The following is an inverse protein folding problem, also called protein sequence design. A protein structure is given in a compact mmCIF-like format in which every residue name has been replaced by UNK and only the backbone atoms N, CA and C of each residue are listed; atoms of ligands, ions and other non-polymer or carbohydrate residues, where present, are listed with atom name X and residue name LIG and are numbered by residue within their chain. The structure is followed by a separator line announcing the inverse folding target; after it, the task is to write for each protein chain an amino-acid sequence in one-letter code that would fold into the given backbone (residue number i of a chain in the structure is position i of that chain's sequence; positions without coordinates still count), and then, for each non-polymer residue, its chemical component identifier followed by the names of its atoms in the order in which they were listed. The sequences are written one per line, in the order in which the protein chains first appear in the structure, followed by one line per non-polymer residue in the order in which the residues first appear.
data_IF_698964345126
#
_entry.id   IF_698964345126
#
_cell.length_a   1.000
_cell.length_b   1.000
_cell.length_c   1.000
_cell.angle_alpha   90.00
_cell.angle_beta   90.00
_cell.angle_gamma   90.00
#
_symmetry.space_group_name_H-M   'P 1'
#
loop_
_entity.id
_entity.type
_entity.pdbx_description
1 polymer ?
#
# COMPACT_ATOMS: atom_id res chain seq x y z
N UNK A 1 -14.35 -8.71 -5.28
CA UNK A 1 -13.62 -8.17 -3.63
C UNK A 1 -12.59 -7.29 -4.63
N UNK A 2 -11.99 -6.65 -3.57
CA UNK A 2 -10.05 -5.80 -3.96
C UNK A 2 -9.55 -5.79 -3.19
N UNK A 3 -8.33 -5.64 -3.10
CA UNK A 3 -7.12 -5.73 -2.34
C UNK A 3 -7.61 -4.32 -1.01
N UNK A 4 -6.79 -4.33 -0.12
CA UNK A 4 -6.66 -3.00 1.05
C UNK A 4 -5.60 -3.34 1.25
N UNK A 5 -4.14 -4.19 1.19
CA UNK A 5 -3.06 -4.11 1.55
C UNK A 5 -2.56 -5.45 2.26
N UNK A 6 -1.20 -5.58 2.05
CA UNK A 6 -0.67 -6.84 2.91
C UNK A 6 -0.02 -6.36 3.76
N UNK A 7 -0.05 -7.03 4.72
CA UNK A 7 0.02 -6.20 6.43
C UNK A 7 1.35 -7.67 7.03
N UNK A 8 2.53 -7.14 7.30
CA UNK A 8 3.30 -7.98 7.76
C UNK A 8 3.41 -7.71 9.20
N UNK A 9 2.88 -9.14 9.72
CA UNK A 9 2.52 -9.44 11.54
C UNK A 9 3.10 -10.54 11.81
N UNK A 10 3.20 -10.43 13.54
CA UNK A 10 4.17 -11.52 14.09
C UNK A 10 3.11 -11.80 14.83
N UNK A 11 3.78 -12.83 15.32
CA UNK A 11 2.73 -14.10 16.34
C UNK A 11 2.02 -14.11 17.01
N UNK A 12 2.40 -12.74 17.91
CA UNK A 12 2.00 -12.41 19.30
C UNK A 12 0.71 -11.29 18.85
N UNK A 13 0.43 -11.17 17.95
CA UNK A 13 -0.91 -10.33 17.64
C UNK A 13 0.04 -8.67 17.16
N UNK A 14 0.61 -8.67 17.45
CA UNK A 14 1.14 -7.06 17.10
C UNK A 14 2.21 -6.89 15.55
N UNK A 15 2.15 -5.87 15.13
CA UNK A 15 2.96 -5.71 13.96
C UNK A 15 3.68 -4.67 13.45
N UNK A 16 5.34 -4.89 12.91
CA UNK A 16 5.75 -3.56 12.71
C UNK A 16 4.64 -2.51 11.36
N UNK A 17 5.32 -1.32 11.95
CA UNK A 17 4.70 -0.46 10.85
C UNK A 17 6.10 0.81 10.68
N UNK A 18 5.83 1.07 9.22
CA UNK A 18 7.04 2.40 9.14
C UNK A 18 8.05 2.38 9.22
N UNK A 19 8.78 1.41 8.79
CA UNK A 19 9.79 0.66 9.35
C UNK A 19 11.11 1.43 8.43
N UNK A 20 11.29 1.97 7.49
CA UNK A 20 11.90 2.53 6.22
C UNK A 20 11.48 3.61 6.13
N UNK A 21 11.59 4.85 6.60
CA UNK A 21 11.62 6.56 5.89
C UNK A 21 12.50 7.00 4.14
N UNK A 22 13.50 6.19 4.35
CA UNK A 22 14.58 6.12 3.21
C UNK A 22 14.09 5.57 1.93
N UNK A 23 12.69 4.53 1.91
CA UNK A 23 12.68 4.10 1.14
C UNK A 23 10.66 4.34 0.44
N UNK A 24 10.84 5.11 0.16
CA UNK A 24 9.61 6.03 -0.32
C UNK A 24 9.24 4.99 -1.45
N UNK A 25 7.32 5.20 -1.41
CA UNK A 25 7.12 4.79 -2.67
C UNK A 25 7.42 5.28 -3.78
N UNK A 26 7.91 4.42 -5.39
CA UNK A 26 8.21 4.49 -6.42
C UNK A 26 7.32 4.05 -7.28
N UNK A 27 6.45 4.76 -7.90
CA UNK A 27 5.38 4.21 -8.55
C UNK A 27 5.89 3.53 -10.08
N UNK A 28 5.46 2.09 -9.96
CA UNK A 28 5.80 0.82 -11.02
C UNK A 28 4.91 1.36 -12.35
N UNK A 29 4.96 2.05 -13.28
CA UNK A 29 4.35 2.44 -14.45
C UNK A 29 3.60 1.21 -15.28
N UNK A 30 4.50 -0.32 -15.29
CA UNK A 30 3.77 -1.40 -15.62
C UNK A 30 2.59 -2.02 -14.95
N UNK A 31 2.34 -1.70 -13.38
CA UNK A 31 1.76 -2.31 -12.78
C UNK A 31 0.60 -1.76 -12.28
N UNK A 32 0.27 -0.22 -12.87
CA UNK A 32 -0.37 0.89 -12.44
C UNK A 32 -2.29 0.56 -13.35
N UNK A 33 -2.33 -0.05 -14.44
CA UNK A 33 -3.26 -0.36 -14.79
C UNK A 33 -4.20 -1.51 -13.73
N UNK A 34 -3.34 -2.39 -13.68
CA UNK A 34 -3.76 -3.57 -12.85
C UNK A 34 -4.11 -2.84 -11.38
N UNK A 35 -2.94 -2.35 -10.17
CA UNK A 35 -3.46 -1.56 -9.08
C UNK A 35 -4.93 -0.82 -9.52
N UNK A 36 -4.68 -0.23 -10.71
CA UNK A 36 -6.29 0.65 -10.34
C UNK A 36 -7.85 -0.19 -10.54
N UNK A 37 -7.43 -1.81 -11.36
CA UNK A 37 -8.67 -2.62 -10.92
C UNK A 37 -8.75 -3.21 -10.34
N UNK A 38 -7.85 -3.94 -9.58
CA UNK A 38 -7.66 -4.48 -8.32
C UNK A 38 -7.45 -4.07 -6.88
N UNK A 39 -6.47 -2.75 -6.90
CA UNK A 39 -6.40 -2.30 -5.59
C UNK A 39 -6.97 -0.94 -5.62
N UNK A 40 -8.04 -0.30 -6.21
CA UNK A 40 -8.36 0.48 -6.20
C UNK A 40 -8.86 1.38 -4.61
N UNK A 41 -8.49 2.99 -4.85
CA UNK A 41 -9.13 3.73 -3.56
C UNK A 41 -10.29 3.76 -3.82
N UNK A 42 -11.49 4.16 -3.22
CA UNK A 42 -13.16 4.22 -3.21
C UNK A 42 -13.37 5.29 -1.74
N UNK A 43 -11.98 5.98 -1.30
CA UNK A 43 -11.70 7.39 -0.61
C UNK A 43 -12.45 8.44 -1.57
N UNK A 44 -12.86 9.50 -0.78
CA UNK A 44 -13.83 10.78 -0.93
C UNK A 44 -12.48 12.18 -1.12
N UNK A 45 -12.44 12.89 -1.65
CA UNK A 45 -12.57 12.57 -2.92
C UNK A 45 -12.11 11.68 -4.22
N UNK A 46 -12.93 11.68 -5.27
CA UNK A 46 -11.83 9.97 -5.98
C UNK A 46 -10.91 10.24 -6.83
N UNK A 47 -9.80 9.35 -6.51
CA UNK A 47 -8.46 9.50 -6.79
C UNK A 47 -8.29 8.30 -7.69
N UNK A 48 -6.93 8.78 -8.08
CA UNK A 48 -6.37 7.44 -9.59
C UNK A 48 -5.32 6.51 -8.18
N UNK A 49 -5.48 6.46 -6.66
CA UNK A 49 -5.20 5.31 -6.21
C UNK A 49 -3.84 5.54 -5.81
N UNK A 50 -2.65 6.43 -6.30
CA UNK A 50 -1.46 7.05 -5.65
C UNK A 50 -1.00 6.90 -4.50
N UNK A 51 -2.02 8.07 -3.85
CA UNK A 51 -1.80 8.80 -2.28
C UNK A 51 -2.57 7.00 -1.22
N UNK A 52 -3.07 6.01 -1.80
CA UNK A 52 -3.37 4.61 -1.05
C UNK A 52 -2.34 3.93 -1.55
N UNK A 53 -1.78 3.39 -2.53
CA UNK A 53 -0.58 2.53 -2.80
C UNK A 53 0.34 3.13 -1.72
N UNK A 54 0.85 4.65 -2.10
CA UNK A 54 1.68 5.14 -0.81
C UNK A 54 1.72 4.53 0.33
N UNK A 55 0.47 5.06 1.10
CA UNK A 55 0.12 4.62 2.65
C UNK A 55 0.52 3.17 2.81
N UNK A 56 -0.46 2.33 1.94
CA UNK A 56 0.33 0.61 2.22
C UNK A 56 1.74 0.78 2.17
N UNK A 57 2.08 0.90 1.13
CA UNK A 57 3.68 1.01 1.38
C UNK A 57 4.31 1.50 2.37
N UNK A 58 4.53 2.40 2.67
CA UNK A 58 5.08 3.29 3.52
C UNK A 58 4.49 2.64 4.76
N UNK A 59 3.64 2.23 5.30
CA UNK A 59 3.29 1.96 6.79
C UNK A 59 3.68 0.39 6.68
N UNK A 60 3.08 -0.32 5.77
CA UNK A 60 3.10 -2.02 5.59
C UNK A 60 4.60 -2.43 4.75
N UNK A 61 4.21 -1.63 3.32
CA UNK A 61 5.30 -2.34 2.49
C UNK A 61 7.24 -2.77 2.85
N UNK A 62 7.50 -1.36 3.77
CA UNK A 62 8.27 -0.98 4.22
C UNK A 62 9.06 -2.40 5.26
N UNK A 63 8.02 -2.66 5.78
CA UNK A 63 8.22 -3.72 6.82
C UNK A 63 8.12 -5.21 6.81
N UNK A 64 7.69 -5.47 5.01
CA UNK A 64 7.99 -6.76 4.33
C UNK A 64 9.76 -7.33 3.57
#
# INVERSE_FOLDING_TARGET
FTIHGFWPNYNDGSYPSNCDSDNPYDESKDLISRLQADWPTLACPSGNGSKFWAHEWNKHGTCS
#
